data_IF_040607485683
#
_entry.id   IF_040607485683
#
_cell.length_a   1.000
_cell.length_b   1.000
_cell.length_c   1.000
_cell.angle_alpha   90.00
_cell.angle_beta   90.00
_cell.angle_gamma   90.00
#
_symmetry.space_group_name_H-M   'P 1'
#
loop_
_entity.id
_entity.type
_entity.pdbx_description
1 polymer ?
#
# COMPACT_ATOMS: atom_id res chain seq x y z
N UNK A 1 -5.39 14.40 4.09
CA UNK A 1 -4.73 13.42 3.22
C UNK A 1 -4.63 13.75 1.73
N UNK A 2 -3.91 13.69 1.20
CA UNK A 2 -3.82 14.38 -0.15
C UNK A 2 -3.63 13.05 -1.04
N UNK A 3 -4.42 12.15 -1.42
CA UNK A 3 -4.51 11.07 -2.20
C UNK A 3 -4.27 11.96 -3.24
N UNK A 4 -2.92 11.29 -3.79
CA UNK A 4 -2.13 11.44 -5.00
C UNK A 4 -2.78 11.07 -6.53
N UNK A 5 -3.52 11.98 -7.17
CA UNK A 5 -4.42 11.66 -8.24
C UNK A 5 -2.83 11.77 -8.77
N UNK A 6 -2.44 10.29 -10.09
CA UNK A 6 -1.98 10.61 -11.39
C UNK A 6 -2.41 11.24 -12.20
N UNK A 7 -1.29 12.11 -12.58
CA UNK A 7 -1.57 13.34 -13.58
C UNK A 7 -2.30 12.74 -14.87
N UNK A 8 -3.30 13.19 -15.27
CA UNK A 8 -3.40 12.62 -16.88
C UNK A 8 -2.05 12.06 -17.87
N UNK A 9 -0.84 12.77 -17.46
CA UNK A 9 0.09 12.53 -18.72
C UNK A 9 1.26 11.93 -18.06
N UNK A 10 0.84 11.21 -16.68
CA UNK A 10 1.77 10.09 -16.32
C UNK A 10 1.03 8.85 -15.71
N UNK A 11 2.08 8.23 -15.72
CA UNK A 11 1.39 6.80 -15.34
C UNK A 11 2.15 5.98 -14.04
N UNK A 12 1.64 5.81 -12.85
CA UNK A 12 2.42 4.98 -11.95
C UNK A 12 3.13 3.91 -11.87
N UNK A 13 3.79 3.23 -11.58
CA UNK A 13 4.22 1.99 -12.04
C UNK A 13 5.36 1.45 -10.88
N UNK A 14 5.81 -0.05 -11.20
CA UNK A 14 6.80 -0.52 -10.30
C UNK A 14 7.94 -0.67 -11.14
N UNK A 15 8.97 -0.06 -10.66
CA UNK A 15 10.45 -0.76 -11.38
C UNK A 15 10.66 -2.26 -10.32
N UNK A 16 11.07 -3.53 -11.13
CA UNK A 16 11.46 -4.68 -10.38
C UNK A 16 12.61 -5.15 -11.24
N UNK A 17 13.62 -5.60 -10.45
CA UNK A 17 14.96 -5.95 -11.33
C UNK A 17 15.27 -4.94 -12.51
N UNK A 18 15.29 -3.62 -12.68
CA UNK A 18 15.51 -3.12 -13.41
C UNK A 18 14.36 -2.90 -14.97
N UNK A 19 13.30 -3.61 -14.50
CA UNK A 19 12.14 -3.73 -15.72
C UNK A 19 10.71 -2.96 -14.93
N UNK A 20 10.41 -1.95 -15.82
CA UNK A 20 8.94 -1.35 -15.64
C UNK A 20 8.06 -1.95 -15.77
N UNK A 21 7.12 -1.81 -15.32
CA UNK A 21 5.61 -2.21 -14.88
C UNK A 21 4.36 -1.38 -14.70
N UNK A 22 3.91 -1.35 -15.23
CA UNK A 22 2.90 0.10 -15.39
C UNK A 22 1.79 -0.39 -14.28
N UNK A 23 1.13 0.58 -13.56
CA UNK A 23 0.12 0.09 -12.76
C UNK A 23 -1.64 0.79 -13.50
N UNK A 24 -1.45 0.35 -14.20
CA UNK A 24 -2.68 1.09 -15.16
C UNK A 24 -4.19 0.40 -14.77
N UNK A 25 -4.43 -0.93 -14.07
CA UNK A 25 -5.71 -1.66 -13.80
C UNK A 25 -6.15 -0.63 -12.61
N UNK A 26 -7.50 -0.18 -13.02
CA UNK A 26 -7.96 0.44 -12.13
C UNK A 26 -9.23 -0.93 -11.49
N UNK A 27 -9.70 -1.18 -10.58
CA UNK A 27 -11.30 -2.13 -9.53
C UNK A 27 -12.21 -1.16 -9.97
N UNK A 28 -13.08 -1.80 -10.50
CA UNK A 28 -14.97 -0.87 -10.15
C UNK A 28 -15.45 -1.36 -8.77
N UNK A 29 -14.07 -2.72 -8.36
CA UNK A 29 -15.04 -2.98 -6.97
C UNK A 29 -14.22 -2.51 -5.69
N UNK A 30 -12.90 -1.81 -5.59
CA UNK A 30 -12.25 -1.77 -4.89
C UNK A 30 -11.77 -0.27 -5.00
N UNK A 31 -11.57 0.27 -3.43
CA UNK A 31 -10.89 1.50 -3.44
C UNK A 31 -9.38 1.72 -3.82
N UNK A 32 -8.55 0.35 -4.25
CA UNK A 32 -7.26 0.48 -4.65
C UNK A 32 -7.70 1.54 -6.00
N UNK A 33 -6.94 2.39 -5.86
CA UNK A 33 -6.50 3.66 -7.10
C UNK A 33 -5.75 2.77 -8.37
N UNK A 34 -4.80 1.96 -7.69
CA UNK A 34 -4.36 0.99 -9.27
C UNK A 34 -3.87 -0.01 -8.86
N UNK A 35 -3.76 -1.02 -9.45
CA UNK A 35 -3.01 -2.15 -9.19
C UNK A 35 -2.60 -2.99 -10.69
N UNK A 36 -1.35 -3.91 -10.47
CA UNK A 36 -1.09 -4.70 -11.41
C UNK A 36 -0.52 -5.81 -11.14
N UNK A 37 -0.28 -6.62 -12.12
CA UNK A 37 0.59 -7.63 -11.56
C UNK A 37 2.05 -7.34 -12.03
N UNK A 38 3.12 -7.96 -10.84
CA UNK A 38 4.58 -7.97 -11.60
C UNK A 38 4.97 -9.20 -11.06
N UNK A 39 6.15 -9.63 -11.76
CA UNK A 39 7.09 -10.60 -11.28
C UNK A 39 7.40 -10.70 -9.71
N UNK A 40 7.87 -11.44 -8.81
CA UNK A 40 8.43 -11.54 -7.64
C UNK A 40 10.28 -11.24 -7.91
N UNK A 41 10.18 -9.73 -7.31
CA UNK A 41 11.38 -9.06 -7.09
C UNK A 41 12.60 -10.59 -6.89
N UNK A 42 13.80 -10.71 -7.15
CA UNK A 42 15.02 -11.44 -6.98
C UNK A 42 15.36 -10.34 -5.69
N UNK A 43 15.53 -8.87 -5.74
CA UNK A 43 16.03 -8.14 -5.24
C UNK A 43 15.25 -7.12 -4.24
N UNK A 44 15.05 -6.11 -4.82
CA UNK A 44 14.38 -5.07 -4.49
C UNK A 44 13.02 -4.34 -5.97
N UNK A 45 12.13 -3.84 -5.01
CA UNK A 45 11.44 -3.04 -6.30
C UNK A 45 11.01 -1.37 -5.63
N UNK A 46 10.54 -0.87 -6.49
CA UNK A 46 10.50 0.84 -6.16
C UNK A 46 9.37 1.20 -6.94
N UNK A 47 8.64 2.26 -6.59
CA UNK A 47 7.28 2.67 -7.15
C UNK A 47 8.02 3.77 -8.12
N UNK A 48 6.98 4.37 -8.62
CA UNK A 48 7.71 5.12 -9.82
C UNK A 48 6.77 5.86 -10.95
N UNK A 49 6.99 7.47 -11.02
CA UNK A 49 5.83 8.16 -12.03
C UNK A 49 6.84 8.00 -13.35
N UNK A 50 5.87 7.01 -14.60
CA UNK A 50 6.28 7.63 -15.90
C UNK A 50 5.61 8.16 -16.49
N UNK A 51 6.24 9.00 -17.73
CA UNK A 51 5.14 9.67 -18.73
C UNK A 51 4.41 8.91 -20.04
N UNK A 52 3.17 8.98 -19.53
CA UNK A 52 2.73 7.87 -20.57
C UNK A 52 2.56 7.72 -21.67
N UNK A 53 3.15 8.56 -22.23
CA UNK A 53 3.49 8.47 -24.08
C UNK A 53 4.70 7.31 -24.40
N UNK A 54 5.55 7.52 -23.54
CA UNK A 54 7.16 6.98 -23.59
C UNK A 54 7.47 6.02 -22.48
N UNK A 55 7.12 6.09 -21.74
CA UNK A 55 7.11 5.43 -20.37
C UNK A 55 8.71 5.76 -19.38
N UNK A 56 8.75 7.12 -20.08
CA UNK A 56 10.18 7.84 -19.31
C UNK A 56 10.23 8.07 -17.60
N UNK A 57 11.06 7.32 -17.22
CA UNK A 57 11.09 7.75 -15.44
C UNK A 57 10.90 9.00 -15.23
N UNK A 58 9.64 10.06 -14.46
CA UNK A 58 9.90 11.36 -14.04
C UNK A 58 10.40 11.18 -12.48
N UNK A 59 10.00 10.55 -12.13
CA UNK A 59 10.15 10.28 -10.51
C UNK A 59 10.19 9.04 -10.15
N UNK A 60 12.03 8.78 -9.17
CA UNK A 60 11.94 7.52 -8.22
C UNK A 60 11.25 7.64 -6.66
N UNK A 61 10.68 6.42 -6.42
CA UNK A 61 10.47 6.47 -4.94
C UNK A 61 11.81 6.78 -4.34
N UNK A 62 12.13 7.21 -3.06
CA UNK A 62 13.55 7.53 -2.80
C UNK A 62 14.26 6.10 -1.50
N UNK A 63 13.26 4.80 -1.89
CA UNK A 63 14.06 4.16 -0.78
C UNK A 63 13.56 2.83 -1.68
N UNK A 64 14.14 1.67 -1.38
CA UNK A 64 13.82 0.13 -2.06
C UNK A 64 13.10 -0.47 -1.10
N UNK A 65 12.47 -1.10 -1.96
CA UNK A 65 11.30 -2.67 -1.15
C UNK A 65 11.68 -3.33 -1.71
N UNK A 66 11.86 -4.11 -0.33
CA UNK A 66 11.63 -5.73 -0.55
C UNK A 66 10.98 -6.55 -0.35
N UNK A 67 10.66 -8.12 -0.98
CA UNK A 67 9.50 -8.71 -0.56
C UNK A 67 9.81 -9.47 -0.03
N UNK A 68 9.34 -9.40 1.78
CA UNK A 68 9.56 -10.50 2.56
C UNK A 68 8.38 -11.65 2.52
N UNK A 69 8.85 -12.98 2.71
CA UNK A 69 8.08 -13.88 2.35
C UNK A 69 6.70 -14.04 3.71
N UNK A 70 7.31 -12.94 4.58
CA UNK A 70 6.02 -13.03 5.69
C UNK A 70 5.62 -11.37 5.82
N UNK A 71 5.63 -10.79 5.00
CA UNK A 71 4.70 -9.64 4.96
C UNK A 71 3.26 -9.99 4.07
N UNK A 72 2.47 -10.68 4.78
CA UNK A 72 1.06 -10.40 4.43
C UNK A 72 0.56 -9.28 3.49
N UNK A 73 0.26 -8.82 2.27
CA UNK A 73 -0.19 -8.64 1.27
C UNK A 73 -0.94 -7.30 2.02
N UNK A 74 0.10 -6.23 2.36
CA UNK A 74 -0.32 -5.55 2.93
C UNK A 74 -0.17 -3.90 1.68
N UNK A 75 -1.72 -3.39 2.11
CA UNK A 75 -1.75 -2.38 1.13
C UNK A 75 -0.67 -1.55 0.92
N UNK A 76 0.23 -0.91 0.04
CA UNK A 76 1.36 -0.44 -0.36
C UNK A 76 0.89 0.91 -0.87
N UNK A 77 1.78 1.92 0.13
CA UNK A 77 1.60 3.69 -0.35
C UNK A 77 2.72 3.91 -1.13
N UNK A 78 2.85 4.87 -2.19
CA UNK A 78 3.97 5.45 -2.39
C UNK A 78 4.53 6.55 -1.81
N UNK A 79 5.75 6.99 -1.46
CA UNK A 79 6.19 7.25 -0.87
C UNK A 79 6.02 7.05 0.78
N UNK A 80 5.67 6.16 1.63
CA UNK A 80 5.66 5.27 2.58
C UNK A 80 6.03 4.06 2.53
N UNK A 81 7.57 4.25 3.39
CA UNK A 81 8.68 3.06 3.43
C UNK A 81 7.63 1.81 4.50
N UNK A 82 6.98 2.40 5.39
CA UNK A 82 6.44 1.28 6.11
C UNK A 82 5.11 1.68 6.24
N UNK A 83 4.34 0.39 6.16
CA UNK A 83 3.09 -0.12 6.34
C UNK A 83 2.40 -0.29 7.60
N UNK A 84 3.36 -0.59 8.80
CA UNK A 84 2.99 -0.65 9.98
C UNK A 84 3.86 0.55 11.06
N UNK A 85 3.55 0.78 12.31
CA UNK A 85 4.26 1.53 12.72
C UNK A 85 3.87 1.11 14.38
N UNK A 86 5.66 0.83 14.93
CA UNK A 86 5.39 -0.38 16.39
C UNK A 86 5.83 0.66 17.40
N UNK A 87 5.93 2.25 17.65
CA UNK A 87 6.44 3.21 18.01
C UNK A 87 5.33 3.92 19.04
N UNK A 88 3.97 3.84 18.52
CA UNK A 88 3.40 3.78 19.30
C UNK A 88 2.97 3.88 20.68
N UNK A 89 3.49 4.85 21.39
CA UNK A 89 2.87 4.42 22.77
C UNK A 89 2.01 4.38 23.16
N UNK A 90 1.60 3.06 23.73
CA UNK A 90 0.28 2.34 24.51
C UNK A 90 0.00 3.47 25.51
N UNK A 91 -1.15 4.13 26.08
CA UNK A 91 -1.69 4.61 27.13
C UNK A 91 -1.44 3.09 28.12
N UNK A 92 -1.32 4.15 29.26
CA UNK A 92 -1.40 2.31 30.32
C UNK A 92 -2.60 2.34 30.88
N UNK A 93 -2.70 0.97 30.45
CA UNK A 93 -3.99 0.60 30.66
C UNK A 93 -4.40 0.59 32.39
N UNK A 94 -5.18 1.40 33.17
CA UNK A 94 -5.66 1.60 34.39
C UNK A 94 -6.42 0.56 34.69
N UNK A 95 -7.90 0.58 34.31
CA UNK A 95 -8.77 -0.13 34.55
C UNK A 95 -8.48 -1.61 33.68
N UNK A 96 -9.10 -3.15 34.19
CA UNK A 96 -9.15 -3.68 33.75
C UNK A 96 -10.49 -3.62 32.06
N UNK A 97 -10.04 -4.44 31.16
CA UNK A 97 -10.78 -4.54 29.97
C UNK A 97 -12.32 -4.54 30.01
N UNK A 98 -13.12 -3.90 29.89
CA UNK A 98 -14.71 -3.77 29.80
C UNK A 98 -14.58 -5.34 29.34
N UNK A 99 -15.51 -6.01 29.85
CA UNK A 99 -16.09 -7.42 29.19
C UNK A 99 -16.77 -7.23 27.78
N UNK A 100 -16.40 -8.15 26.79
CA UNK A 100 -16.65 -7.76 25.43
C UNK A 100 -18.05 -8.09 25.35
N UNK A 101 -18.92 -6.82 25.09
CA UNK A 101 -20.12 -6.94 24.47
C UNK A 101 -20.36 -6.64 22.98
N UNK A 102 -20.96 -7.37 22.25
CA UNK A 102 -21.22 -7.05 21.01
C UNK A 102 -19.66 -7.44 20.55
N UNK A 103 -18.55 -7.20 20.83
CA UNK A 103 -17.42 -7.11 19.27
C UNK A 103 -17.57 -8.34 19.14
N UNK A 104 -17.68 -8.56 17.44
CA UNK A 104 -17.19 -8.88 16.16
C UNK A 104 -15.80 -9.82 16.47
N UNK A 105 -15.00 -10.59 16.72
CA UNK A 105 -13.60 -10.61 16.55
C UNK A 105 -13.49 -11.06 14.86
N UNK A 106 -13.01 -9.96 14.75
CA UNK A 106 -12.02 -9.86 12.86
C UNK A 106 -10.96 -8.90 12.81
N UNK A 107 -10.22 -9.69 11.89
CA UNK A 107 -9.00 -9.36 11.65
C UNK A 107 -8.99 -8.30 10.25
N UNK A 108 -9.67 -7.41 10.28
CA UNK A 108 -10.54 -6.37 9.52
C UNK A 108 -9.52 -5.08 9.70
N UNK A 109 -8.47 -5.00 11.09
CA UNK A 109 -7.44 -4.24 10.98
C UNK A 109 -6.61 -4.90 12.07
N UNK A 110 -5.25 -5.49 11.25
CA UNK A 110 -4.10 -5.39 11.74
C UNK A 110 -3.32 -4.66 12.61
N UNK A 111 -2.95 -4.60 13.95
CA UNK A 111 -2.31 -3.51 14.93
C UNK A 111 -1.11 -2.99 14.54
N UNK A 112 -1.04 -1.50 14.77
CA UNK A 112 0.22 -0.64 14.15
C UNK A 112 -0.05 -0.83 12.47
N UNK A 113 -0.97 -1.31 11.64
CA UNK A 113 -1.38 -0.95 10.17
C UNK A 113 -2.04 0.08 9.63
N UNK A 114 -1.35 0.75 8.59
CA UNK A 114 -2.47 1.99 7.85
C UNK A 114 -3.72 1.02 7.80
N UNK A 115 -4.77 1.44 8.61
CA UNK A 115 -6.17 1.11 8.30
C UNK A 115 -6.57 1.53 6.64
N UNK A 116 -7.18 0.12 6.34
CA UNK A 116 -7.21 0.32 5.16
C UNK A 116 -8.97 -0.52 5.03
N UNK A 117 -10.04 0.08 5.29
CA UNK A 117 -11.66 0.22 4.68
C UNK A 117 -11.44 0.02 3.61
N UNK A 118 -12.21 -1.17 2.77
CA UNK A 118 -13.17 -1.35 1.61
C UNK A 118 -14.32 -1.43 1.58
N UNK A 119 -15.35 -0.08 1.53
CA UNK A 119 -16.81 -0.62 2.15
C UNK A 119 -17.58 -0.74 0.28
N UNK A 120 -18.32 -2.08 0.52
CA UNK A 120 -18.81 -2.47 -0.93
C UNK A 120 -20.20 -2.29 -0.86
N UNK A 121 -21.25 -1.62 -1.62
CA UNK A 121 -22.71 -1.46 -1.30
C UNK A 121 -23.40 -2.06 -2.66
N UNK A 122 -24.63 -3.15 -2.26
CA UNK A 122 -25.05 -3.72 -3.64
C UNK A 122 -26.15 -2.52 -3.86
#
# INVERSE_FOLDING_TARGET
MRLTTVPNNQTLGVIVDDSFYPLTSTSDVSTLLRYDEAPTSTSEYKYVFAQSDNNQIIETEKFSRTINENETKLNKCYGRAWNSYDKIKKLPTILPPLPIINRIESDLHIENEISTIHLLGN
#
